data_IF_145649806126
#
_entry.id   IF_145649806126
#
_cell.length_a   1.000
_cell.length_b   1.000
_cell.length_c   1.000
_cell.angle_alpha   90.00
_cell.angle_beta   90.00
_cell.angle_gamma   90.00
#
_symmetry.space_group_name_H-M   'P 1'
#
loop_
_entity.id
_entity.type
_entity.pdbx_description
1 polymer ?
#
# COMPACT_ATOMS: atom_id res chain seq x y z
N UNK A 1 -12.00 51.90 -12.19
CA UNK A 1 -12.55 50.81 -12.34
C UNK A 1 -11.47 49.85 -12.85
N UNK A 2 -11.21 49.59 -11.90
CA UNK A 2 -9.90 48.77 -11.34
C UNK A 2 -9.93 48.03 -9.87
N UNK A 3 -10.74 48.18 -9.38
CA UNK A 3 -11.07 47.67 -7.85
C UNK A 3 -11.76 46.17 -8.32
N UNK A 4 -11.96 45.72 -9.30
CA UNK A 4 -13.10 44.75 -9.38
C UNK A 4 -12.39 43.37 -9.78
N UNK A 5 -11.19 43.50 -10.49
CA UNK A 5 -10.04 42.34 -11.10
C UNK A 5 -9.26 42.03 -9.91
N UNK A 6 -9.61 43.02 -8.75
CA UNK A 6 -8.62 42.28 -7.88
C UNK A 6 -9.29 41.49 -6.70
N UNK A 7 -10.52 41.57 -6.60
CA UNK A 7 -11.62 40.77 -5.70
C UNK A 7 -11.65 39.29 -6.26
N UNK A 8 -11.57 39.65 -7.82
CA UNK A 8 -11.36 37.87 -8.66
C UNK A 8 -10.23 37.40 -8.55
N UNK A 9 -9.18 37.72 -7.95
CA UNK A 9 -8.06 36.86 -8.46
C UNK A 9 -8.27 35.93 -6.64
N UNK A 10 -8.56 37.06 -5.68
CA UNK A 10 -8.44 36.23 -4.09
C UNK A 10 -9.46 35.32 -3.61
N UNK A 11 -10.56 35.05 -4.78
CA UNK A 11 -11.86 34.02 -4.33
C UNK A 11 -10.85 32.74 -5.61
N UNK A 12 -10.22 32.89 -6.83
CA UNK A 12 -9.79 31.68 -6.96
C UNK A 12 -8.40 31.01 -6.34
N UNK A 13 -7.76 32.12 -5.83
CA UNK A 13 -6.81 31.92 -4.78
C UNK A 13 -7.57 30.85 -3.29
N UNK A 14 -8.18 31.36 -2.88
CA UNK A 14 -9.45 30.62 -2.14
C UNK A 14 -9.32 29.42 -1.95
N UNK A 15 -10.07 29.24 -3.75
CA UNK A 15 -10.63 28.05 -4.11
C UNK A 15 -9.81 27.03 -4.08
N UNK A 16 -8.55 27.45 -4.81
CA UNK A 16 -6.90 26.60 -5.09
C UNK A 16 -6.38 25.92 -3.25
N UNK A 17 -6.38 26.44 -3.02
CA UNK A 17 -6.02 26.22 -1.08
C UNK A 17 -7.19 25.26 -0.64
N UNK A 18 -8.39 25.20 -1.07
CA UNK A 18 -9.41 24.27 -0.10
C UNK A 18 -9.16 22.95 -1.12
N UNK A 19 -8.95 23.33 -2.24
CA UNK A 19 -8.97 21.55 -3.55
C UNK A 19 -6.93 21.13 -3.42
N UNK A 20 -6.33 21.66 -2.92
CA UNK A 20 -5.27 21.11 -2.49
C UNK A 20 -5.60 19.95 -0.94
N UNK A 21 -6.09 18.88 -1.32
CA UNK A 21 -6.21 17.38 -0.48
C UNK A 21 -4.75 16.85 -1.47
N UNK A 22 -3.74 17.11 -0.73
CA UNK A 22 -2.76 16.33 -0.47
C UNK A 22 -2.32 14.87 -0.22
N UNK A 23 -2.61 13.77 -1.36
CA UNK A 23 -3.15 13.07 -0.70
C UNK A 23 -2.08 12.11 0.14
N UNK A 24 -2.07 12.43 1.41
CA UNK A 24 -1.17 11.90 2.13
C UNK A 24 -1.23 10.01 2.15
N UNK A 25 0.09 9.72 1.44
CA UNK A 25 0.10 8.03 1.88
C UNK A 25 0.37 7.63 3.25
N UNK A 26 -0.85 6.68 3.82
CA UNK A 26 -0.80 6.44 4.87
C UNK A 26 0.78 6.14 5.79
N UNK A 27 0.74 5.67 6.66
CA UNK A 27 2.31 4.99 7.23
C UNK A 27 2.48 3.96 7.31
N UNK A 28 3.67 3.16 6.61
CA UNK A 28 3.93 1.88 6.46
C UNK A 28 3.50 1.17 7.86
N UNK A 29 3.58 2.32 8.99
CA UNK A 29 3.73 1.03 10.55
C UNK A 29 1.46 2.22 10.62
N UNK A 30 1.23 2.41 9.76
CA UNK A 30 -0.41 2.47 10.00
C UNK A 30 -0.84 1.69 10.29
N UNK A 31 -1.69 0.12 10.94
CA UNK A 31 -2.41 -0.47 11.47
C UNK A 31 -3.79 -0.57 10.81
N UNK A 32 -4.10 0.44 10.88
CA UNK A 32 -5.57 0.49 9.77
C UNK A 32 -5.82 0.65 8.82
N UNK A 33 -4.47 0.90 7.42
CA UNK A 33 -4.19 1.04 6.36
C UNK A 33 -3.90 -0.47 6.24
N UNK A 34 -2.73 -1.17 7.06
CA UNK A 34 -2.26 -2.49 6.59
C UNK A 34 -3.62 -3.57 6.98
N UNK A 35 -4.56 -3.75 7.88
CA UNK A 35 -5.53 -4.23 8.22
C UNK A 35 -6.76 -4.38 6.91
N UNK A 36 -6.83 -3.02 6.55
CA UNK A 36 -7.66 -2.69 5.63
C UNK A 36 -7.05 -3.08 3.98
N UNK A 37 -5.84 -3.54 3.78
CA UNK A 37 -5.26 -4.02 2.46
C UNK A 37 -5.34 -5.72 2.61
N UNK A 38 -5.28 -6.02 3.96
CA UNK A 38 -5.16 -7.29 4.29
C UNK A 38 -6.37 -7.80 3.83
N UNK A 39 -7.31 -7.53 4.91
CA UNK A 39 -8.90 -7.79 4.95
C UNK A 39 -9.33 -7.61 3.06
N UNK A 40 -9.31 -6.55 2.43
CA UNK A 40 -9.88 -6.81 1.18
C UNK A 40 -9.35 -7.65 0.35
N UNK A 41 -7.70 -7.86 0.38
CA UNK A 41 -6.68 -9.10 -0.29
C UNK A 41 -7.95 -10.32 -0.06
N UNK A 42 -8.28 -10.47 1.31
CA UNK A 42 -8.37 -11.76 2.05
C UNK A 42 -9.61 -12.38 1.32
N UNK A 43 -11.02 -11.03 1.47
CA UNK A 43 -12.32 -11.31 0.97
C UNK A 43 -12.11 -11.65 -0.61
N UNK A 44 -11.19 -11.05 -1.64
CA UNK A 44 -11.00 -11.68 -3.41
C UNK A 44 -10.80 -12.75 -3.01
N UNK A 45 -9.91 -13.29 -2.18
CA UNK A 45 -9.57 -14.73 -2.06
C UNK A 45 -10.31 -15.86 -1.59
N UNK A 46 -11.25 -15.64 -0.91
CA UNK A 46 -12.48 -16.41 -0.32
C UNK A 46 -13.09 -16.83 -1.59
N UNK A 47 -13.30 -16.05 -2.32
CA UNK A 47 -13.80 -15.77 -3.66
C UNK A 47 -13.57 -16.28 -4.79
N UNK A 48 -12.22 -17.11 -4.96
CA UNK A 48 -11.89 -17.86 -6.19
C UNK A 48 -12.85 -19.07 -7.05
N UNK A 49 -12.88 -19.30 -8.00
CA UNK A 49 -13.02 -19.92 -8.98
C UNK A 49 -12.05 -20.77 -9.79
N UNK A 50 -11.89 -22.16 -9.46
CA UNK A 50 -12.53 -22.93 -8.72
C UNK A 50 -12.13 -22.69 -6.75
N UNK A 51 -12.81 -23.41 -5.95
CA UNK A 51 -12.75 -23.05 -4.44
C UNK A 51 -11.70 -23.81 -4.60
N UNK A 52 -10.57 -23.25 -3.82
CA UNK A 52 -8.96 -23.58 -3.01
C UNK A 52 -9.19 -24.40 -2.10
N UNK A 53 -8.33 -25.85 -1.99
CA UNK A 53 -8.26 -26.36 -0.53
C UNK A 53 -7.01 -26.31 0.36
N UNK A 54 -6.55 -25.38 0.08
CA UNK A 54 -4.82 -24.87 0.76
C UNK A 54 -4.73 -23.99 0.84
N UNK A 55 -5.82 -22.77 1.09
CA UNK A 55 -5.48 -21.41 0.69
C UNK A 55 -5.02 -21.49 1.83
N UNK A 56 -4.04 -19.93 1.83
CA UNK A 56 -2.96 -19.41 3.27
C UNK A 56 -3.56 -17.92 3.26
N UNK A 57 -3.34 -17.15 4.33
CA UNK A 57 -3.40 -15.76 4.50
C UNK A 57 -2.35 -15.21 3.75
N UNK A 58 -3.01 -14.63 2.53
CA UNK A 58 -2.36 -13.72 1.80
C UNK A 58 -1.85 -14.45 0.25
N UNK A 59 -1.09 -13.46 -0.69
CA UNK A 59 -1.46 -13.51 -2.66
C UNK A 59 -1.37 -14.83 -2.76
N UNK A 60 -2.57 -15.05 -4.51
CA UNK A 60 -2.82 -15.97 -4.83
C UNK A 60 -2.00 -17.12 -4.83
N UNK A 61 -1.03 -17.52 -3.92
CA UNK A 61 0.16 -18.14 -3.65
C UNK A 61 -0.67 -19.00 -2.81
N UNK A 62 -1.30 -20.32 -2.28
CA UNK A 62 -1.61 -20.77 -1.20
C UNK A 62 -0.33 -20.93 -0.29
N UNK A 63 0.96 -21.08 -0.61
CA UNK A 63 2.13 -20.84 -0.13
C UNK A 63 2.70 -20.01 0.72
N UNK A 64 2.17 -18.87 0.25
CA UNK A 64 2.45 -17.57 0.58
C UNK A 64 1.80 -17.04 1.72
N UNK A 65 2.44 -16.39 2.96
CA UNK A 65 1.94 -16.22 4.43
C UNK A 65 2.57 -15.28 4.63
N UNK A 66 3.70 -14.15 4.55
CA UNK A 66 3.94 -13.41 5.08
C UNK A 66 3.68 -12.14 3.75
N UNK A 67 3.70 -10.61 3.77
CA UNK A 67 3.76 -9.42 3.22
C UNK A 67 4.39 -8.75 3.44
N UNK A 68 5.05 -7.83 3.07
CA UNK A 68 6.09 -6.87 3.22
C UNK A 68 5.69 -5.73 2.10
N UNK A 69 5.01 -4.56 2.42
CA UNK A 69 5.08 -3.73 1.03
C UNK A 69 5.56 -2.19 1.57
N UNK A 70 5.97 -1.52 0.53
CA UNK A 70 6.78 -0.58 1.13
C UNK A 70 6.29 0.65 -0.50
N UNK A 71 6.15 2.12 0.21
CA UNK A 71 5.66 2.73 -0.49
C UNK A 71 6.52 4.57 -0.87
N UNK A 72 6.82 4.60 -2.04
CA UNK A 72 7.86 6.25 -1.87
C UNK A 72 7.11 6.86 -3.22
N UNK A 73 6.98 8.05 -3.21
CA UNK A 73 7.03 9.04 -3.83
C UNK A 73 8.16 9.63 -4.64
N UNK A 74 7.51 9.15 -6.77
CA UNK A 74 8.75 9.65 -7.12
C UNK A 74 7.92 10.53 -8.20
N UNK A 75 8.22 12.23 -7.99
CA UNK A 75 7.92 12.74 -8.71
C UNK A 75 7.98 13.23 -10.16
N UNK A 76 9.36 12.47 -10.08
CA UNK A 76 10.11 12.26 -11.66
C UNK A 76 9.72 11.03 -12.59
N UNK A 77 8.75 10.33 -12.56
CA UNK A 77 8.00 9.32 -13.33
C UNK A 77 6.79 9.68 -13.64
N UNK A 78 6.43 10.50 -13.70
CA UNK A 78 5.28 11.06 -14.87
C UNK A 78 4.53 12.19 -14.13
N UNK A 79 4.70 13.03 -13.35
CA UNK A 79 3.95 14.03 -12.20
C UNK A 79 4.06 14.17 -10.98
N UNK A 80 3.91 15.26 -10.49
CA UNK A 80 3.54 15.57 -9.22
C UNK A 80 3.38 15.13 -8.10
N UNK A 81 2.57 13.85 -8.43
CA UNK A 81 2.47 12.92 -7.39
C UNK A 81 2.55 11.26 -7.37
N UNK A 82 3.09 10.68 -8.81
CA UNK A 82 3.68 9.62 -8.53
C UNK A 82 3.87 8.44 -7.74
N UNK A 83 3.14 7.60 -7.39
CA UNK A 83 4.29 6.56 -5.81
C UNK A 83 4.32 5.74 -6.56
N UNK A 84 5.23 4.51 -6.48
CA UNK A 84 5.86 3.38 -6.37
C UNK A 84 5.30 2.79 -5.18
N UNK A 85 4.37 1.70 -5.45
CA UNK A 85 3.74 0.72 -4.14
C UNK A 85 4.09 -0.44 -4.81
N UNK A 86 5.29 -1.37 -3.64
CA UNK A 86 5.64 -2.36 -4.15
C UNK A 86 5.63 -3.21 -2.38
N UNK A 87 4.69 -4.53 -3.22
CA UNK A 87 4.73 -5.80 -2.14
C UNK A 87 5.28 -7.01 -2.14
N UNK A 88 6.27 -7.44 -1.30
CA UNK A 88 6.84 -8.69 -1.38
C UNK A 88 6.09 -9.78 -0.74
N UNK A 89 6.02 -10.75 -1.61
CA UNK A 89 4.94 -12.06 -0.83
C UNK A 89 5.79 -13.14 -0.51
N UNK A 90 5.95 -13.68 0.63
CA UNK A 90 6.80 -14.73 1.36
C UNK A 90 6.06 -15.86 1.84
N UNK A 91 6.42 -17.14 2.03
CA UNK A 91 7.34 -17.87 0.91
C UNK A 91 6.88 -17.13 -0.55
N UNK A 92 8.08 -17.34 -2.18
CA UNK A 92 7.50 -16.33 -3.15
C UNK A 92 7.06 -17.95 -3.89
N UNK A 93 6.18 -17.68 -5.04
CA UNK A 93 5.31 -18.02 -5.63
C UNK A 93 5.24 -18.04 -7.34
N UNK A 94 4.30 -17.78 -7.92
CA UNK A 94 4.26 -18.03 -9.64
C UNK A 94 5.34 -18.54 -10.19
N UNK A 95 5.45 -20.39 -9.85
CA UNK A 95 6.51 -21.25 -9.97
C UNK A 95 5.85 -21.01 -11.75
N UNK A 96 6.43 -21.54 -12.76
CA UNK A 96 6.18 -21.95 -13.71
C UNK A 96 5.13 -23.42 -14.29
N UNK A 97 4.53 -23.31 -14.93
CA UNK A 97 3.26 -24.45 -14.92
C UNK A 97 2.94 -24.59 -13.83
N UNK A 98 2.88 -24.71 -12.83
CA UNK A 98 2.41 -24.54 -11.06
C UNK A 98 0.97 -23.63 -11.09
N UNK A 99 -0.09 -24.02 -10.67
CA UNK A 99 -1.18 -23.60 -10.10
C UNK A 99 -0.97 -23.01 -9.34
N UNK A 100 -1.38 -21.95 -8.61
CA UNK A 100 -1.21 -21.35 -7.71
C UNK A 100 -1.71 -21.89 -6.17
N UNK A 101 -2.94 -22.83 -6.67
CA UNK A 101 -3.64 -23.27 -5.12
C UNK A 101 -3.96 -24.94 -5.55
N UNK A 102 -4.49 -25.61 -4.56
CA UNK A 102 -4.63 -26.95 -5.27
C UNK A 102 -6.65 -26.75 -5.21
N UNK A 103 -7.37 -26.80 -6.42
CA UNK A 103 -8.40 -26.90 -6.07
C UNK A 103 -9.25 -27.89 -5.32
N UNK A 104 -10.23 -27.55 -4.15
CA UNK A 104 -11.19 -28.61 -3.67
C UNK A 104 -11.98 -27.92 -2.66
N UNK A 105 -12.26 -28.52 -1.66
CA UNK A 105 -13.01 -28.29 -0.35
C UNK A 105 -12.26 -27.18 0.14
N UNK A 106 -12.94 -25.69 0.72
CA UNK A 106 -11.78 -24.73 1.84
C UNK A 106 -11.49 -25.63 2.66
N UNK A 107 -9.91 -25.08 3.02
CA UNK A 107 -8.84 -25.63 4.28
C UNK A 107 -8.75 -27.17 4.13
N UNK A 108 -9.62 -28.07 3.35
CA UNK A 108 -9.39 -29.86 3.79
C UNK A 108 -7.75 -30.26 3.28
N UNK A 109 -7.05 -29.18 2.81
CA UNK A 109 -5.57 -29.09 3.04
C UNK A 109 -4.31 -28.69 3.72
N UNK A 110 -5.23 -28.13 5.09
CA UNK A 110 -4.47 -27.02 6.15
C UNK A 110 -3.58 -28.20 6.83
N UNK A 111 -2.58 -27.72 6.94
CA UNK A 111 -1.39 -28.09 8.64
C UNK A 111 -2.31 -28.61 9.54
N UNK A 112 -1.45 -29.99 10.07
CA UNK A 112 -2.42 -30.21 11.28
C UNK A 112 -2.37 -29.43 12.45
N UNK A 113 -1.58 -28.66 12.50
CA UNK A 113 -1.77 -26.97 13.54
C UNK A 113 -2.31 -25.87 13.42
N UNK A 114 -3.41 -25.74 11.69
CA UNK A 114 -3.47 -24.64 11.51
C UNK A 114 -5.13 -24.57 11.46
N UNK A 115 -5.86 -23.64 12.63
CA UNK A 115 -7.00 -23.49 12.44
C UNK A 115 -7.62 -23.07 10.42
N UNK A 116 -8.58 -23.39 10.68
CA UNK A 116 -9.65 -23.40 9.54
C UNK A 116 -10.36 -21.95 9.88
N UNK A 117 -10.09 -20.60 9.10
CA UNK A 117 -10.55 -19.27 9.87
C UNK A 117 -10.77 -18.34 8.34
N UNK A 118 -12.96 -18.30 8.06
CA UNK A 118 -13.22 -17.74 7.26
C UNK A 118 -12.69 -18.62 5.40
N UNK A 119 -12.13 -19.94 5.73
CA UNK A 119 -11.64 -20.37 4.22
C UNK A 119 -10.52 -20.17 3.75
N UNK A 120 -9.85 -20.02 4.99
CA UNK A 120 -8.06 -19.53 4.74
C UNK A 120 -7.53 -20.68 6.12
N UNK A 121 -6.38 -20.67 6.00
CA UNK A 121 -5.68 -21.25 6.90
C UNK A 121 -4.75 -20.63 7.54
N UNK A 122 -4.55 -20.62 9.23
CA UNK A 122 -4.25 -19.66 10.25
C UNK A 122 -3.16 -20.52 10.83
N UNK A 123 -2.20 -20.17 11.52
CA UNK A 123 -1.11 -21.05 11.92
C UNK A 123 -0.31 -19.19 13.04
N UNK A 124 -1.01 -19.60 14.27
CA UNK A 124 -0.40 -18.46 15.07
C UNK A 124 1.18 -18.32 15.42
N UNK A 125 2.41 -19.30 15.67
CA UNK A 125 3.24 -19.06 15.52
C UNK A 125 4.09 -18.81 14.23
N UNK A 126 3.43 -19.41 12.87
CA UNK A 126 4.19 -18.60 11.68
C UNK A 126 3.28 -17.53 11.06
N UNK A 127 2.35 -16.97 11.85
CA UNK A 127 1.55 -15.76 11.44
C UNK A 127 2.23 -14.54 12.24
N UNK A 128 2.58 -15.01 13.13
CA UNK A 128 3.89 -14.26 14.05
C UNK A 128 4.10 -12.68 13.52
N UNK A 129 4.32 -11.81 13.21
CA UNK A 129 5.00 -10.84 12.97
C UNK A 129 6.66 -10.72 13.99
N UNK A 130 7.23 -10.68 13.08
CA UNK A 130 8.84 -10.91 13.36
C UNK A 130 9.49 -9.54 13.26
N UNK A 131 10.02 -8.93 14.13
CA UNK A 131 10.57 -7.67 14.28
C UNK A 131 12.33 -8.01 14.16
N UNK A 132 12.89 -7.41 13.41
CA UNK A 132 13.93 -7.34 12.68
C UNK A 132 14.63 -6.38 13.25
N UNK A 133 15.36 -6.36 14.43
CA UNK A 133 15.87 -5.03 15.30
C UNK A 133 16.92 -4.43 14.22
N UNK A 134 17.87 -4.28 13.88
CA UNK A 134 18.46 -4.10 12.47
C UNK A 134 18.21 -4.16 11.34
N UNK A 135 16.65 -4.13 11.09
CA UNK A 135 16.37 -3.94 9.79
C UNK A 135 16.58 -2.21 9.11
N UNK A 136 17.37 -2.23 8.82
CA UNK A 136 17.70 -0.96 7.64
C UNK A 136 17.31 -1.53 6.17
N UNK A 137 16.79 -1.68 5.46
CA UNK A 137 16.79 -2.05 4.15
C UNK A 137 18.04 -1.10 3.96
N UNK A 138 18.81 -0.76 3.21
CA UNK A 138 19.56 -0.23 2.17
C UNK A 138 19.17 0.56 0.82
N UNK A 139 18.09 1.04 1.24
CA UNK A 139 17.43 1.98 0.46
C UNK A 139 16.94 2.98 0.95
N UNK A 140 18.12 4.03 0.78
CA UNK A 140 17.54 5.53 0.75
C UNK A 140 17.02 6.32 -0.58
N UNK A 141 15.47 5.84 -0.39
CA UNK A 141 14.26 6.45 -0.99
C UNK A 141 14.78 8.13 -0.56
N UNK A 142 15.44 9.00 -1.73
CA UNK A 142 15.29 10.51 -1.43
C UNK A 142 14.05 10.97 -0.89
N UNK A 143 14.19 10.95 0.36
CA UNK A 143 13.11 12.20 1.25
C UNK A 143 13.26 13.42 0.62
N UNK A 144 12.52 13.71 -0.73
CA UNK A 144 12.33 15.07 -1.51
C UNK A 144 11.32 15.67 -0.22
N UNK A 145 11.96 16.41 0.95
CA UNK A 145 10.97 17.21 2.00
C UNK A 145 10.19 17.90 0.93
N UNK A 146 8.88 17.66 0.39
CA UNK A 146 8.47 18.72 -0.35
C UNK A 146 7.84 19.77 0.28
N UNK A 147 8.69 21.01 0.75
CA UNK A 147 8.25 22.37 1.11
C UNK A 147 10.18 22.78 0.76
N UNK A 148 10.63 23.21 -0.09
CA UNK A 148 11.67 23.85 -0.58
C UNK A 148 11.31 25.39 -0.25
N UNK A 149 12.18 25.83 0.78
CA UNK A 149 11.77 27.17 1.31
C UNK A 149 11.67 28.07 0.34
N UNK A 150 12.88 28.17 -0.61
CA UNK A 150 13.23 28.87 -1.85
C UNK A 150 11.70 29.24 -2.51
N UNK A 151 10.79 28.46 -2.79
CA UNK A 151 9.24 28.69 -3.48
C UNK A 151 8.51 29.42 -3.03
N UNK A 152 8.91 29.74 -1.35
CA UNK A 152 8.11 30.68 -0.87
C UNK A 152 8.70 32.38 -1.53
N UNK A 153 9.96 32.28 -1.05
CA UNK A 153 10.89 33.16 -1.92
C UNK A 153 10.82 33.67 -3.13
N UNK A 154 11.15 32.94 -4.14
CA UNK A 154 10.48 33.43 -5.44
C UNK A 154 9.07 33.62 -5.68
N UNK A 155 8.12 33.30 -4.56
CA UNK A 155 6.50 33.83 -5.04
C UNK A 155 5.89 34.97 -4.26
N UNK A 156 6.94 35.43 -3.41
CA UNK A 156 7.10 36.91 -2.32
C UNK A 156 7.82 38.11 -3.39
N UNK A 157 8.72 37.79 -4.23
CA UNK A 157 9.63 38.09 -4.79
C UNK A 157 8.75 38.28 -6.14
N UNK A 158 8.18 37.48 -6.48
CA UNK A 158 7.42 38.10 -7.17
C UNK A 158 5.91 38.36 -7.37
N UNK A 159 5.72 39.43 -6.43
CA UNK A 159 4.40 39.82 -5.71
C UNK A 159 5.16 41.63 -5.41
N UNK A 160 6.26 41.71 -5.30
CA UNK A 160 6.94 43.28 -5.23
C UNK A 160 7.93 43.28 -6.30
#
# INVERSE_FOLDING_TARGET
MVLWNKLSCLWTLGFCLVTSKRFSVPSIKDKSFIDQCVDAHNELRRQVQPPAANMKYMVIWANSYKVGCAINICPDLGGTETAIFICDYGPPGNYERTPPYTKGVPCSKCGKEDSCENKLCRNKERDTLIEYPNWNPHGKAAQQTACNLLCLVCVLLRLF
#
